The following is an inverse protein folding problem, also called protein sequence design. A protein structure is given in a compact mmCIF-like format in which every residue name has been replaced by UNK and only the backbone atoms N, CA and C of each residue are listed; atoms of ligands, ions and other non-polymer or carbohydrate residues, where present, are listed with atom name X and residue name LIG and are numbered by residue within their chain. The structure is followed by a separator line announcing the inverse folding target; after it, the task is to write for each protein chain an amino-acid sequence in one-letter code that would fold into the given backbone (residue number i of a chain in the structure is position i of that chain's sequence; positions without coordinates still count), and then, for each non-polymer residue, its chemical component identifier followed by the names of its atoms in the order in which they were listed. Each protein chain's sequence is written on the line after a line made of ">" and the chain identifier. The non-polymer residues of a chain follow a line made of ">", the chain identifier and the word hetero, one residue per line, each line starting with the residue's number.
data_IF_298071944787
#
_entry.id   IF_298071944787
#
_cell.length_a   1.000
_cell.length_b   1.000
_cell.length_c   1.000
_cell.angle_alpha   90.00
_cell.angle_beta   90.00
_cell.angle_gamma   90.00
#
_symmetry.space_group_name_H-M   'P 1'
#
loop_
_entity.id
_entity.type
_entity.pdbx_description
1 polymer ?
#
# COMPACT_ATOMS: atom_id res chain seq x y z
N UNK A 1 -15.26 -16.39 -5.48
CA UNK A 1 -14.47 -15.20 -4.93
C UNK A 1 -15.05 -13.84 -5.13
N UNK A 2 -14.83 -13.06 -3.86
CA UNK A 2 -15.52 -11.77 -4.32
C UNK A 2 -14.19 -10.64 -4.83
N UNK A 3 -14.51 -9.34 -5.25
CA UNK A 3 -13.09 -8.43 -5.44
C UNK A 3 -12.69 -8.34 -4.32
N UNK A 4 -12.85 -8.08 -3.07
CA UNK A 4 -12.94 -8.10 -1.39
C UNK A 4 -11.67 -8.86 -1.49
N UNK A 5 -12.46 -10.05 -1.52
CA UNK A 5 -11.05 -11.74 -0.89
C UNK A 5 -10.06 -11.88 -2.08
N UNK A 6 -10.35 -11.69 -3.51
CA UNK A 6 -9.06 -11.58 -4.35
C UNK A 6 -8.25 -10.14 -4.33
N UNK A 7 -8.77 -8.89 -3.35
CA UNK A 7 -7.77 -7.82 -3.27
C UNK A 7 -7.12 -8.53 -2.01
N UNK A 8 -7.85 -9.39 -1.32
CA UNK A 8 -6.83 -9.36 0.37
C UNK A 8 -5.91 -10.41 -0.09
N UNK A 9 -6.13 -11.34 -1.06
CA UNK A 9 -5.10 -12.08 -1.39
C UNK A 9 -3.86 -11.93 -2.30
N UNK A 10 -4.30 -10.73 -2.92
CA UNK A 10 -3.11 -9.74 -3.54
C UNK A 10 -2.11 -9.00 -2.39
N UNK A 11 -2.93 -8.60 -1.76
CA UNK A 11 -2.07 -7.64 -0.46
C UNK A 11 -1.50 -8.47 0.44
N UNK A 12 -2.17 -9.72 0.66
CA UNK A 12 -1.21 -11.17 1.38
C UNK A 12 0.10 -11.20 0.66
N UNK A 13 0.09 -11.41 -0.71
CA UNK A 13 1.18 -12.09 -1.67
C UNK A 13 2.55 -10.67 -1.40
N UNK A 14 1.74 -9.51 -1.50
CA UNK A 14 2.63 -8.18 -1.66
C UNK A 14 3.47 -8.33 0.14
N UNK A 15 2.48 -8.86 1.10
CA UNK A 15 3.36 -8.62 1.99
C UNK A 15 4.58 -9.91 2.60
N UNK A 16 3.97 -11.00 1.97
CA UNK A 16 5.07 -12.09 1.54
C UNK A 16 6.19 -11.63 0.71
N UNK A 17 6.08 -10.40 -0.08
CA UNK A 17 7.13 -10.08 -1.03
C UNK A 17 7.90 -9.40 -0.07
N UNK A 18 6.79 -8.48 0.75
CA UNK A 18 8.27 -7.60 1.60
C UNK A 18 8.81 -8.25 2.73
N UNK A 19 8.51 -9.05 3.11
CA UNK A 19 8.75 -10.37 4.43
C UNK A 19 10.22 -10.86 3.80
N UNK A 20 10.39 -11.82 2.55
CA UNK A 20 11.01 -11.85 1.34
C UNK A 20 12.22 -11.26 1.22
N UNK A 21 12.02 -9.25 0.99
CA UNK A 21 13.17 -8.44 0.82
C UNK A 21 13.46 -8.17 2.08
N UNK A 22 12.75 -8.47 3.12
CA UNK A 22 13.57 -7.82 4.57
C UNK A 22 14.54 -9.03 5.05
N UNK A 23 13.86 -10.52 4.70
CA UNK A 23 15.13 -11.07 5.09
C UNK A 23 16.29 -11.12 4.23
N UNK A 24 16.17 -10.92 2.65
CA UNK A 24 17.42 -10.51 2.22
C UNK A 24 18.26 -9.61 2.73
N UNK A 25 17.64 -8.53 2.81
CA UNK A 25 18.13 -7.51 3.45
C UNK A 25 19.33 -7.91 4.84
N UNK A 26 18.54 -8.38 5.78
CA UNK A 26 19.14 -8.93 6.58
C UNK A 26 20.52 -9.70 6.39
N UNK A 27 20.30 -10.61 5.42
CA UNK A 27 21.27 -11.71 5.48
C UNK A 27 22.46 -11.52 4.23
N UNK A 28 22.08 -11.37 2.95
CA UNK A 28 22.89 -11.37 2.31
C UNK A 28 22.89 -9.85 1.15
N UNK A 29 22.04 -9.05 1.36
CA UNK A 29 22.64 -7.47 0.94
C UNK A 29 23.80 -7.10 0.68
N UNK A 30 24.51 -6.98 0.17
CA UNK A 30 25.59 -6.66 -0.19
C UNK A 30 25.80 -5.09 0.59
N UNK A 31 24.96 -4.34 1.14
CA UNK A 31 24.76 -3.18 1.43
C UNK A 31 25.76 -3.02 2.94
N UNK A 32 26.30 -1.80 2.97
CA UNK A 32 26.56 -1.26 4.13
C UNK A 32 25.64 -1.23 5.34
N UNK A 33 26.07 -1.12 6.25
CA UNK A 33 24.92 -1.06 7.62
C UNK A 33 24.42 -0.19 7.58
N UNK A 34 24.54 1.19 7.14
CA UNK A 34 23.63 2.73 7.36
C UNK A 34 22.53 2.59 5.81
N UNK A 35 22.79 1.70 4.36
CA UNK A 35 21.98 1.34 3.60
C UNK A 35 21.06 0.32 3.73
N UNK A 36 21.69 -1.01 4.83
CA UNK A 36 20.58 -1.66 5.27
C UNK A 36 19.53 -1.15 5.95
N UNK A 37 20.05 -0.45 7.23
CA UNK A 37 19.07 0.26 8.18
C UNK A 37 17.86 1.34 7.13
N UNK A 38 18.18 2.03 6.22
CA UNK A 38 17.84 2.77 5.99
C UNK A 38 16.86 2.16 4.60
N UNK A 39 17.32 1.38 4.18
CA UNK A 39 16.23 -0.13 3.02
C UNK A 39 15.14 -0.93 4.33
N UNK A 40 15.91 -1.29 5.48
CA UNK A 40 14.55 -1.85 6.41
C UNK A 40 13.69 -0.79 6.91
N UNK A 41 14.12 0.31 6.96
CA UNK A 41 12.65 1.23 7.10
C UNK A 41 12.08 1.70 6.56
N UNK A 42 12.51 1.47 4.89
CA UNK A 42 11.54 1.72 3.81
C UNK A 42 10.75 0.49 3.58
N UNK A 43 11.11 -0.75 3.58
CA UNK A 43 10.38 -2.13 3.85
C UNK A 43 9.17 -2.39 4.62
N UNK A 44 9.64 -1.66 5.76
CA UNK A 44 8.76 -1.34 7.03
C UNK A 44 7.54 -0.93 6.84
N UNK A 45 7.99 0.33 6.14
CA UNK A 45 6.52 1.35 6.21
C UNK A 45 6.00 0.65 4.98
N UNK A 46 6.44 0.36 3.78
CA UNK A 46 5.86 -0.65 2.75
C UNK A 46 4.95 -1.17 3.70
N UNK A 47 5.24 -2.36 4.14
CA UNK A 47 4.71 -3.29 5.14
C UNK A 47 3.89 -2.81 6.00
N UNK A 48 3.67 -1.87 6.16
CA UNK A 48 2.95 -1.36 7.04
C UNK A 48 1.89 -0.85 6.76
N UNK A 49 1.72 -0.23 5.52
CA UNK A 49 0.98 0.11 4.71
C UNK A 49 -0.10 -0.73 3.98
N UNK A 50 0.45 -1.48 3.91
CA UNK A 50 0.04 -3.07 2.71
C UNK A 50 -0.94 -3.49 4.15
N UNK A 51 -0.44 -3.75 5.30
CA UNK A 51 -1.20 -4.44 6.61
C UNK A 51 -2.27 -3.17 6.71
N UNK A 52 -2.15 -2.34 7.18
CA UNK A 52 -3.42 -1.38 7.28
C UNK A 52 -3.98 -1.53 6.17
N UNK A 53 -4.00 -1.38 4.90
CA UNK A 53 -5.08 -1.39 3.42
C UNK A 53 -6.13 -2.75 3.60
N UNK A 54 -5.24 -4.20 3.81
CA UNK A 54 -5.35 -5.57 4.31
C UNK A 54 -6.17 -5.37 5.16
N UNK A 55 -5.87 -4.81 6.33
CA UNK A 55 -6.68 -4.89 7.89
C UNK A 55 -8.25 -4.32 7.46
N UNK A 56 -8.33 -3.17 6.73
CA UNK A 56 -9.60 -2.42 6.04
C UNK A 56 -10.32 -3.14 5.36
N UNK A 57 -10.08 -3.94 4.15
CA UNK A 57 -10.25 -4.59 3.00
C UNK A 57 -11.71 -5.81 4.02
N UNK A 58 -10.43 -6.53 5.13
CA UNK A 58 -10.95 -7.51 5.93
C UNK A 58 -12.48 -7.21 6.87
N UNK A 59 -12.79 -5.46 7.05
CA UNK A 59 -13.39 -4.91 8.14
C UNK A 59 -14.82 -4.93 7.21
N UNK A 60 -14.80 -4.56 6.08
CA UNK A 60 -15.90 -4.28 4.54
C UNK A 60 -17.08 -5.21 4.30
N UNK A 61 -18.21 -5.02 4.57
CA UNK A 61 -19.43 -6.05 4.81
C UNK A 61 -20.40 -5.80 3.06
N UNK A 62 -19.70 -5.09 2.52
CA UNK A 62 -19.52 -4.80 1.37
C UNK A 62 -18.61 -4.80 -0.19
N UNK A 63 -19.31 -5.24 -0.93
CA UNK A 63 -18.59 -5.19 -1.96
C UNK A 63 -17.76 -4.32 -2.82
N UNK A 64 -16.30 -3.94 -2.49
CA UNK A 64 -15.94 -2.51 -3.31
C UNK A 64 -15.85 -2.47 -4.98
N UNK A 65 -16.88 -1.31 -6.08
CA UNK A 65 -16.26 -1.47 -6.86
C UNK A 65 -15.12 -1.25 -7.68
N UNK A 66 -14.35 -2.33 -7.50
CA UNK A 66 -12.60 -2.35 -7.86
C UNK A 66 -12.63 -3.64 -9.40
N UNK A 67 -11.69 -3.04 -9.66
CA UNK A 67 -11.05 -4.50 -10.43
C UNK A 67 -9.95 -4.48 -10.74
N UNK A 68 -8.72 -5.82 -10.62
CA UNK A 68 -7.41 -6.08 -10.15
C UNK A 68 -7.73 -6.64 -11.17
N UNK A 69 -6.52 -6.09 -12.08
CA UNK A 69 -5.51 -6.47 -13.57
C UNK A 69 -4.43 -7.01 -13.12
N UNK A 70 -3.50 -7.82 -13.59
CA UNK A 70 -2.00 -8.41 -12.86
C UNK A 70 -1.62 -7.85 -14.79
N UNK A 71 -0.20 -7.09 -14.10
CA UNK A 71 0.54 -6.35 -15.63
C UNK A 71 1.48 -7.65 -16.01
N UNK A 72 0.75 -7.61 -17.70
CA UNK A 72 1.61 -8.53 -18.46
C UNK A 72 3.33 -8.16 -18.58
N UNK A 73 3.86 -6.95 -18.44
CA UNK A 73 5.07 -6.92 -18.11
C UNK A 73 5.88 -7.45 -17.14
N UNK A 74 5.31 -7.95 -16.28
CA UNK A 74 5.98 -8.03 -14.51
C UNK A 74 5.49 -8.95 -13.84
N UNK A 75 5.85 -10.17 -13.64
CA UNK A 75 5.33 -11.54 -13.35
C UNK A 75 4.92 -10.86 -11.42
N UNK A 76 4.01 -11.19 -11.11
CA UNK A 76 3.47 -10.55 -9.73
C UNK A 76 3.69 -9.38 -9.52
N UNK A 77 2.95 -8.30 -10.30
CA UNK A 77 2.74 -7.31 -10.50
C UNK A 77 1.49 -7.16 -10.98
N UNK A 78 0.71 -6.24 -9.77
CA UNK A 78 -0.75 -6.26 -10.12
C UNK A 78 -1.04 -4.57 -10.13
N UNK A 79 -2.08 -4.56 -10.74
CA UNK A 79 -3.24 -2.68 -11.19
C UNK A 79 -4.22 -3.02 -10.39
N UNK A 80 -4.53 -1.73 -9.39
CA UNK A 80 -5.82 -1.80 -8.98
C UNK A 80 -6.74 -0.62 -10.23
N UNK A 81 -7.35 -0.80 -10.79
CA UNK A 81 -8.38 -0.34 -11.27
C UNK A 81 -9.75 0.50 -10.78
N UNK A 82 -9.57 1.53 -10.03
CA UNK A 82 -11.24 2.01 -9.76
C UNK A 82 -11.05 3.41 -10.52
N UNK A 83 -12.52 3.90 -10.62
CA UNK A 83 -12.86 4.70 -11.22
C UNK A 83 -13.63 6.50 -10.67
N UNK A 84 -13.51 5.64 -9.31
CA UNK A 84 -14.14 6.89 -8.29
C UNK A 84 -15.81 6.56 -8.44
N UNK A 85 -15.94 5.09 -9.05
CA UNK A 85 -17.40 4.89 -9.09
C UNK A 85 -17.86 4.65 -7.09
N UNK A 86 -18.83 4.54 -6.57
CA UNK A 86 -18.88 4.42 -5.47
C UNK A 86 -20.86 3.32 -5.38
N UNK A 87 -20.01 2.52 -4.24
CA UNK A 87 -21.91 2.10 -4.08
C UNK A 87 -22.79 2.36 -2.85
N UNK A 88 -23.33 1.93 -2.64
CA UNK A 88 -24.53 2.67 -1.56
C UNK A 88 -23.89 2.69 0.19
N UNK A 89 -23.22 1.53 0.21
CA UNK A 89 -22.39 1.38 1.37
C UNK A 89 -21.38 2.10 1.74
N UNK A 90 -20.56 2.52 0.71
CA UNK A 90 -19.12 3.77 0.63
C UNK A 90 -19.28 4.04 1.47
N UNK A 91 -18.33 5.32 2.64
CA UNK A 91 -17.98 6.16 3.22
C UNK A 91 -16.47 7.09 2.29
N UNK A 92 -17.00 8.59 2.57
CA UNK A 92 -16.00 9.17 2.17
C UNK A 92 -14.67 8.14 2.30
N UNK A 93 -14.14 7.93 3.57
CA UNK A 93 -13.04 7.44 4.27
C UNK A 93 -12.61 6.39 2.93
N UNK A 94 -13.53 5.17 3.11
CA UNK A 94 -13.60 4.20 2.15
C UNK A 94 -13.01 4.36 0.54
N UNK A 95 -13.72 5.39 0.08
CA UNK A 95 -12.91 5.94 -1.36
C UNK A 95 -11.46 6.50 -1.39
N UNK A 96 -11.15 7.75 0.03
CA UNK A 96 -9.39 8.17 0.21
C UNK A 96 -9.08 6.85 0.65
N UNK A 97 -9.17 5.59 1.08
CA UNK A 97 -8.62 4.27 1.42
C UNK A 97 -8.03 3.76 0.02
N UNK A 98 -9.12 4.06 -1.11
CA UNK A 98 -9.11 3.00 -2.66
C UNK A 98 -8.23 3.99 -3.01
N UNK A 99 -8.29 5.39 -2.91
CA UNK A 99 -7.54 6.39 -4.16
C UNK A 99 -5.59 6.01 -3.07
N UNK A 100 -5.57 5.94 -1.94
CA UNK A 100 -4.43 5.92 -1.41
C UNK A 100 -3.68 4.46 -1.64
N UNK A 101 -4.59 3.46 -1.80
CA UNK A 101 -4.23 2.56 -1.63
C UNK A 101 -3.60 2.14 -3.36
N UNK A 102 -4.50 2.58 -4.47
CA UNK A 102 -4.13 2.89 -5.25
C UNK A 102 -2.87 3.15 -5.99
N UNK A 103 -2.72 4.64 -5.53
CA UNK A 103 -1.01 5.60 -5.59
C UNK A 103 -0.14 4.63 -4.69
N UNK A 104 -0.29 4.76 -3.39
CA UNK A 104 1.06 3.76 -2.86
C UNK A 104 1.07 2.32 -2.76
N UNK A 105 0.46 1.59 -3.25
CA UNK A 105 0.59 0.11 -3.59
C UNK A 105 0.43 0.07 -5.05
N UNK A 106 -0.39 0.23 -5.53
CA UNK A 106 -0.41 -0.48 -7.09
C UNK A 106 0.17 0.41 -8.23
N UNK A 107 1.01 1.39 -7.33
CA UNK A 107 1.59 2.76 -8.45
C UNK A 107 1.22 3.35 -9.35
N UNK A 108 -0.65 3.78 -8.67
CA UNK A 108 -0.70 4.29 -9.82
C UNK A 108 -0.76 5.70 -10.03
N UNK A 109 -1.18 6.44 -10.75
CA UNK A 109 -0.30 7.70 -11.59
C UNK A 109 -0.79 9.17 -11.16
N UNK A 110 -1.72 9.13 -10.34
CA UNK A 110 -2.05 10.11 -9.02
C UNK A 110 -3.31 9.74 -8.15
N UNK A 111 -3.19 10.53 -7.23
CA UNK A 111 -4.32 10.51 -6.28
C UNK A 111 -5.00 11.25 -6.25
N UNK A 112 -6.17 12.03 -5.57
CA UNK A 112 -7.14 13.32 -5.42
C UNK A 112 -6.23 14.29 -4.39
N UNK A 113 -6.45 15.22 -4.25
CA UNK A 113 -5.49 16.29 -3.23
C UNK A 113 -6.82 16.84 -2.00
N UNK A 114 -5.86 16.27 -0.99
CA UNK A 114 -6.26 16.51 0.36
C UNK A 114 -6.72 15.34 1.07
N UNK A 115 -6.33 13.94 0.48
CA UNK A 115 -6.30 12.88 0.96
C UNK A 115 -5.59 12.80 2.14
N UNK A 116 -5.85 12.95 3.45
CA UNK A 116 -5.34 12.71 4.77
C UNK A 116 -4.42 11.14 5.04
N UNK A 117 -5.29 10.20 4.33
CA UNK A 117 -4.79 9.12 4.44
C UNK A 117 -3.39 8.67 3.69
N UNK A 118 -2.99 9.22 2.69
CA UNK A 118 -1.67 9.31 1.66
C UNK A 118 -1.14 10.09 2.53
N UNK A 119 -1.25 11.71 3.06
CA UNK A 119 0.29 11.86 4.04
C UNK A 119 0.29 11.34 5.05
N UNK A 120 -0.42 10.63 5.79
CA UNK A 120 -0.42 9.83 6.80
C UNK A 120 0.49 8.52 6.69
N UNK A 121 0.01 7.77 5.28
CA UNK A 121 0.48 6.74 4.62
C UNK A 121 1.78 6.61 4.63
N UNK A 122 2.05 7.82 3.51
CA UNK A 122 3.64 8.36 3.04
C UNK A 122 4.46 8.64 3.94
N UNK A 123 4.35 8.74 5.54
CA UNK A 123 4.65 8.91 6.75
C UNK A 123 5.91 8.03 7.10
N UNK A 124 5.23 6.43 6.68
CA UNK A 124 5.25 5.19 7.22
C UNK A 124 6.87 4.88 6.56
N UNK A 125 7.71 4.51 7.56
CA UNK A 125 8.98 4.22 6.89
C UNK A 125 10.19 5.38 6.48
N UNK A 126 9.19 6.82 6.81
CA UNK A 126 10.47 8.15 6.87
C UNK A 126 11.70 8.02 8.31
N UNK A 127 12.54 8.55 8.14
CA UNK A 127 13.24 9.16 9.37
C UNK A 127 12.62 10.21 10.45
N UNK A 128 12.17 10.05 11.48
CA UNK A 128 11.66 11.04 12.54
C UNK A 128 11.42 12.01 11.90
N UNK A 129 12.74 12.69 11.70
CA UNK A 129 12.86 14.00 11.48
C UNK A 129 12.29 14.69 9.48
N UNK A 130 11.96 13.42 8.73
CA UNK A 130 11.54 14.05 7.26
C UNK A 130 10.07 13.79 7.81
N UNK A 131 9.31 13.06 8.76
CA UNK A 131 8.22 12.51 9.24
C UNK A 131 7.83 13.95 9.69
N UNK A 132 8.27 14.54 10.75
CA UNK A 132 8.09 16.02 11.42
C UNK A 132 7.75 16.98 10.28
N UNK A 133 8.99 16.80 9.41
CA UNK A 133 8.88 18.22 8.38
C UNK A 133 7.48 17.78 7.74
N UNK A 134 6.91 16.74 6.85
CA UNK A 134 5.96 16.25 6.15
C UNK A 134 4.54 16.70 6.92
N UNK A 135 4.49 16.43 8.69
CA UNK A 135 3.54 16.70 8.92
C UNK A 135 3.37 18.01 9.67
N UNK A 136 4.09 19.21 9.21
CA UNK A 136 4.31 20.60 9.42
C UNK A 136 4.27 21.44 8.41
N UNK A 137 3.59 20.82 7.69
CA UNK A 137 3.77 21.60 6.31
C UNK A 137 2.09 21.99 5.66
#
# INVERSE_FOLDING_TARGET
>A
MSCNEHLATVLEKLLQGQDEQEQWLQKDSGFDNSSKKMMSKLVGGQRACIDEFRNWVGTLDYELPIALVAEETTPGSWRLNWDGSTCDEMTETDQDMLDAMQYIVFNGDSCREGNEIIDRMLSFGLPEKLRDDVAGS
#
